data_IF_698689437021
#
_entry.id   IF_698689437021
#
_cell.length_a   1.000
_cell.length_b   1.000
_cell.length_c   1.000
_cell.angle_alpha   90.00
_cell.angle_beta   90.00
_cell.angle_gamma   90.00
#
_symmetry.space_group_name_H-M   'P 1'
#
loop_
_entity.id
_entity.type
_entity.pdbx_description
1 polymer ?
#
# COMPACT_ATOMS: atom_id res chain seq x y z
N UNK A 1 44.49 28.88 -44.14
CA UNK A 1 43.68 28.05 -43.95
C UNK A 1 42.66 27.86 -43.17
N UNK A 2 41.59 28.81 -42.93
CA UNK A 2 40.86 29.26 -41.86
C UNK A 2 40.29 28.98 -40.78
N UNK A 3 40.76 28.95 -39.16
CA UNK A 3 40.12 28.90 -38.46
C UNK A 3 38.50 29.11 -38.18
N UNK A 4 38.03 30.07 -38.96
CA UNK A 4 36.33 30.51 -39.39
C UNK A 4 35.60 29.06 -39.72
N UNK A 5 36.27 29.04 -40.80
CA UNK A 5 35.48 27.60 -41.52
C UNK A 5 35.46 25.96 -40.74
N UNK A 6 36.61 25.63 -39.38
CA UNK A 6 36.69 24.97 -38.83
C UNK A 6 36.11 24.73 -37.82
N UNK A 7 35.58 26.08 -37.22
CA UNK A 7 34.52 26.65 -36.25
C UNK A 7 33.15 26.40 -36.70
N UNK A 8 33.12 26.59 -37.53
CA UNK A 8 31.58 26.58 -38.45
C UNK A 8 30.97 24.91 -38.71
N UNK A 9 32.24 24.15 -38.90
CA UNK A 9 31.70 23.10 -39.00
C UNK A 9 31.55 21.99 -37.72
N UNK A 10 32.15 22.69 -36.57
CA UNK A 10 31.85 22.26 -35.20
C UNK A 10 30.75 22.61 -34.78
N UNK A 11 30.51 24.00 -34.91
CA UNK A 11 29.27 24.23 -34.56
C UNK A 11 27.74 23.55 -35.44
N UNK A 12 27.92 23.09 -36.69
CA UNK A 12 26.86 22.68 -37.46
C UNK A 12 26.87 20.75 -36.52
N UNK A 13 27.60 20.07 -36.57
CA UNK A 13 27.83 18.73 -36.01
C UNK A 13 27.24 18.92 -34.75
N UNK A 14 28.11 19.90 -34.00
CA UNK A 14 26.83 20.16 -32.55
C UNK A 14 25.77 20.34 -32.58
N UNK A 15 24.64 21.42 -33.45
CA UNK A 15 23.20 21.43 -33.75
C UNK A 15 22.61 20.12 -34.23
N UNK A 16 23.65 19.40 -34.97
CA UNK A 16 22.85 18.14 -35.65
C UNK A 16 22.77 17.04 -34.31
N UNK A 17 23.91 17.30 -33.43
CA UNK A 17 23.52 16.02 -32.70
C UNK A 17 22.91 16.14 -31.65
N UNK A 18 22.62 17.45 -31.21
CA UNK A 18 21.41 18.19 -30.26
C UNK A 18 19.76 18.27 -31.12
N UNK A 19 19.97 18.43 -32.13
CA UNK A 19 18.29 18.40 -32.54
C UNK A 19 18.15 16.75 -32.84
N UNK A 20 19.00 15.50 -32.74
CA UNK A 20 19.04 14.42 -32.66
C UNK A 20 17.98 13.63 -31.30
N UNK A 21 19.17 14.28 -30.19
CA UNK A 21 18.75 13.79 -28.95
C UNK A 21 17.50 14.86 -28.44
N UNK A 22 17.13 15.88 -28.93
CA UNK A 22 16.05 16.28 -28.71
C UNK A 22 14.65 15.86 -29.08
N UNK A 23 14.67 14.82 -30.56
CA UNK A 23 13.98 13.82 -30.88
C UNK A 23 13.83 12.54 -30.26
N UNK A 24 14.85 12.24 -29.90
CA UNK A 24 14.81 11.15 -29.20
C UNK A 24 13.82 11.33 -27.70
N UNK A 25 14.30 12.52 -27.15
CA UNK A 25 13.54 12.99 -25.68
C UNK A 25 12.17 12.99 -25.49
N UNK A 26 11.68 13.47 -26.86
CA UNK A 26 10.42 13.95 -27.17
C UNK A 26 9.24 12.56 -27.51
N UNK A 27 10.19 11.91 -28.13
CA UNK A 27 9.67 10.34 -28.13
C UNK A 27 9.37 9.93 -27.11
N UNK A 28 10.34 9.81 -26.04
CA UNK A 28 10.90 9.02 -24.88
C UNK A 28 9.70 9.73 -24.15
N UNK A 29 9.81 10.84 -23.68
CA UNK A 29 8.57 11.83 -23.21
C UNK A 29 6.91 11.36 -23.46
N UNK A 30 6.54 11.16 -25.06
CA UNK A 30 5.65 10.42 -25.50
C UNK A 30 5.16 9.39 -24.88
N UNK A 31 6.04 8.46 -25.26
CA UNK A 31 6.06 6.79 -24.35
C UNK A 31 5.51 6.74 -23.28
N UNK A 32 6.58 7.80 -22.31
CA UNK A 32 6.33 7.60 -21.02
C UNK A 32 4.88 8.38 -20.29
N UNK A 33 4.50 9.15 -20.82
CA UNK A 33 3.40 9.70 -20.98
C UNK A 33 2.09 8.97 -21.31
N UNK A 34 2.35 8.01 -22.38
CA UNK A 34 1.01 6.83 -22.72
C UNK A 34 1.33 6.11 -21.42
N UNK A 35 2.54 5.03 -21.26
CA UNK A 35 2.59 4.44 -20.15
C UNK A 35 1.88 4.90 -18.76
N UNK A 36 2.07 6.17 -18.55
CA UNK A 36 1.47 7.03 -17.19
C UNK A 36 0.39 6.79 -16.94
N UNK A 37 -0.58 7.32 -18.42
CA UNK A 37 -2.01 7.07 -18.87
C UNK A 37 -2.60 5.85 -18.70
N UNK A 38 -2.45 4.98 -19.08
CA UNK A 38 -2.70 3.70 -19.16
C UNK A 38 -2.26 2.54 -17.76
N UNK A 39 -0.75 3.23 -17.05
CA UNK A 39 -1.10 2.36 -15.51
C UNK A 39 -2.18 3.05 -14.52
N UNK A 40 -2.38 4.21 -15.04
CA UNK A 40 -3.62 5.17 -14.17
C UNK A 40 -4.73 4.49 -14.65
N UNK A 41 -5.62 4.35 -15.56
CA UNK A 41 -6.37 3.44 -16.15
C UNK A 41 -6.81 2.64 -15.72
N UNK A 42 -5.62 1.55 -15.45
CA UNK A 42 -5.50 -0.06 -14.84
C UNK A 42 -5.57 -0.26 -13.61
N UNK A 43 -4.94 1.24 -12.74
CA UNK A 43 -5.25 1.22 -11.58
C UNK A 43 -6.49 1.65 -11.19
N UNK A 44 -7.14 2.67 -11.88
CA UNK A 44 -8.83 3.00 -11.67
C UNK A 44 -9.50 1.28 -11.51
N UNK A 45 -9.14 0.65 -13.30
CA UNK A 45 -9.99 -0.47 -13.11
C UNK A 45 -10.30 -1.19 -11.77
N UNK A 46 -8.89 -1.96 -11.42
CA UNK A 46 -8.37 -2.18 -10.52
C UNK A 46 -9.65 -2.20 -8.83
N UNK A 47 -9.38 -0.76 -8.96
CA UNK A 47 -9.81 0.06 -7.74
C UNK A 47 -11.44 -0.18 -7.45
N UNK A 48 -12.54 0.01 -8.85
CA UNK A 48 -13.89 -0.38 -9.17
C UNK A 48 -13.98 -1.71 -8.63
N UNK A 49 -13.19 -1.98 -8.99
CA UNK A 49 -13.44 -3.97 -9.22
C UNK A 49 -13.37 -4.67 -7.24
N UNK A 50 -12.20 -3.83 -6.84
CA UNK A 50 -12.25 -4.44 -5.56
C UNK A 50 -13.65 -4.05 -4.83
N UNK A 51 -13.69 -2.51 -5.07
CA UNK A 51 -15.02 -1.65 -4.02
C UNK A 51 -16.29 -2.83 -4.81
N UNK A 52 -16.85 -2.95 -6.17
CA UNK A 52 -17.96 -3.95 -6.34
C UNK A 52 -17.65 -5.20 -5.08
N UNK A 53 -16.39 -5.75 -5.15
CA UNK A 53 -16.37 -7.35 -4.58
C UNK A 53 -16.77 -6.74 -3.13
N UNK A 54 -15.81 -5.88 -2.49
CA UNK A 54 -16.10 -5.63 -1.00
C UNK A 54 -17.79 -5.23 -0.62
N UNK A 55 -18.53 -4.15 -1.48
CA UNK A 55 -19.97 -4.11 -1.60
C UNK A 55 -20.41 -5.70 -1.10
N UNK A 56 -20.18 -6.26 -3.00
CA UNK A 56 -20.56 -7.70 -2.61
C UNK A 56 -20.97 -8.87 -1.25
N UNK A 57 -19.70 -8.45 -0.60
CA UNK A 57 -18.55 -9.28 0.26
C UNK A 57 -20.17 -8.80 1.89
N UNK A 58 -20.27 -7.55 1.79
CA UNK A 58 -21.02 -6.92 2.92
C UNK A 58 -22.47 -7.30 2.69
N UNK A 59 -22.92 -7.36 1.25
CA UNK A 59 -24.30 -7.67 1.66
C UNK A 59 -24.65 -8.94 1.74
N UNK A 60 -23.41 -10.06 1.32
CA UNK A 60 -23.48 -11.55 1.56
C UNK A 60 -23.54 -11.92 2.83
N UNK A 61 -22.71 -10.90 3.86
CA UNK A 61 -22.43 -10.65 5.25
C UNK A 61 -23.90 -10.49 6.16
N UNK A 62 -24.60 -9.81 5.69
CA UNK A 62 -26.23 -8.92 6.16
C UNK A 62 -27.22 -10.08 5.88
N UNK A 63 -26.89 -10.65 5.20
CA UNK A 63 -27.57 -11.84 4.32
C UNK A 63 -27.46 -13.52 5.47
N UNK A 64 -26.27 -13.33 5.35
CA UNK A 64 -25.37 -14.34 6.34
C UNK A 64 -26.05 -13.66 7.80
N UNK A 65 -26.03 -12.79 8.83
CA UNK A 65 -26.06 -12.67 9.88
C UNK A 65 -27.84 -12.89 10.00
N UNK A 66 -28.68 -12.23 9.03
CA UNK A 66 -29.99 -12.76 9.02
C UNK A 66 -30.42 -14.01 8.93
N UNK A 67 -29.92 -14.95 8.39
CA UNK A 67 -30.28 -16.05 8.59
C UNK A 67 -29.78 -16.56 9.66
N UNK A 68 -28.85 -16.66 10.20
CA UNK A 68 -28.15 -17.20 11.63
C UNK A 68 -28.96 -16.40 13.05
N UNK A 69 -29.56 -15.17 12.82
CA UNK A 69 -29.98 -14.47 14.06
C UNK A 69 -31.01 -15.36 14.64
N UNK A 70 -31.99 -16.14 13.74
CA UNK A 70 -32.80 -16.67 14.65
C UNK A 70 -32.53 -18.16 15.66
N UNK A 71 -31.24 -18.35 14.73
CA UNK A 71 -30.55 -19.84 15.44
C UNK A 71 -29.98 -19.42 16.68
N UNK A 72 -29.37 -18.32 16.38
CA UNK A 72 -28.61 -17.42 17.77
C UNK A 72 -29.27 -17.34 18.84
N UNK A 73 -30.35 -16.50 18.14
CA UNK A 73 -31.57 -16.02 19.75
C UNK A 73 -31.75 -17.05 20.36
N UNK A 74 -32.07 -18.53 19.25
CA UNK A 74 -32.56 -20.24 20.26
C UNK A 74 -30.85 -20.31 21.31
N UNK A 75 -30.00 -20.62 20.52
CA UNK A 75 -29.14 -20.96 21.45
C UNK A 75 -28.25 -20.47 23.04
N UNK A 76 -28.18 -18.63 22.29
CA UNK A 76 -27.93 -17.75 22.95
C UNK A 76 -28.63 -16.69 23.76
N UNK A 77 -30.25 -17.03 24.03
CA UNK A 77 -31.33 -16.44 24.59
C UNK A 77 -30.84 -15.57 25.61
N UNK A 78 -30.37 -15.54 26.26
CA UNK A 78 -29.60 -14.67 27.69
C UNK A 78 -28.81 -13.32 27.13
N UNK A 79 -28.15 -13.57 25.86
CA UNK A 79 -27.21 -12.32 25.38
C UNK A 79 -27.86 -12.14 23.90
N UNK A 80 -28.98 -12.25 23.40
CA UNK A 80 -29.59 -11.85 22.79
C UNK A 80 -30.49 -10.56 22.70
N UNK A 81 -30.84 -10.01 24.34
CA UNK A 81 -31.13 -9.14 24.43
C UNK A 81 -30.88 -7.52 24.54
N UNK A 82 -31.04 -6.25 23.15
CA UNK A 82 -30.70 -5.70 22.69
C UNK A 82 -29.63 -5.69 21.87
N UNK A 83 -29.10 -6.81 22.25
CA UNK A 83 -27.21 -6.95 20.82
C UNK A 83 -27.99 -6.81 19.70
N UNK A 84 -26.61 -6.06 18.79
CA UNK A 84 -26.69 -6.62 17.74
C UNK A 84 -26.60 -8.12 17.45
N UNK A 85 -26.66 -8.99 16.56
CA UNK A 85 -26.52 -10.17 15.64
C UNK A 85 -25.21 -9.74 15.18
N UNK A 86 -24.87 -8.87 14.57
CA UNK A 86 -23.67 -8.62 14.32
C UNK A 86 -22.62 -8.71 15.81
N UNK A 87 -22.56 -8.30 16.29
CA UNK A 87 -22.03 -7.43 17.40
C UNK A 87 -22.28 -9.24 18.38
N UNK A 88 -23.13 -10.04 18.11
CA UNK A 88 -23.22 -11.43 19.08
C UNK A 88 -22.24 -12.09 18.18
N UNK A 89 -22.59 -12.00 17.02
CA UNK A 89 -21.25 -13.16 15.98
C UNK A 89 -20.07 -12.81 16.66
N UNK A 90 -19.60 -11.81 16.40
CA UNK A 90 -18.36 -11.32 16.87
C UNK A 90 -17.88 -11.97 17.78
N UNK A 91 -18.49 -12.13 18.96
CA UNK A 91 -18.39 -12.56 20.20
C UNK A 91 -18.39 -13.54 20.41
N UNK A 92 -19.13 -14.47 19.35
CA UNK A 92 -19.16 -15.64 19.51
C UNK A 92 -18.42 -16.76 18.63
N UNK A 93 -17.61 -15.84 17.83
CA UNK A 93 -16.29 -16.33 16.81
C UNK A 93 -15.32 -16.06 17.48
N UNK A 94 -14.17 -16.74 18.22
CA UNK A 94 -13.07 -16.47 18.97
C UNK A 94 -12.37 -16.20 18.06
N UNK A 95 -11.74 -14.97 18.53
CA UNK A 95 -10.92 -13.97 17.88
C UNK A 95 -10.70 -14.42 16.49
N UNK A 96 -10.76 -14.04 15.27
CA UNK A 96 -10.67 -14.81 13.98
C UNK A 96 -10.38 -16.36 14.04
N UNK A 97 -11.23 -16.85 13.03
CA UNK A 97 -10.46 -18.43 12.30
C UNK A 97 -8.82 -17.74 12.14
N UNK A 98 -8.29 -18.83 12.33
CA UNK A 98 -6.36 -18.53 12.07
C UNK A 98 -6.74 -18.08 10.34
N UNK A 99 -7.06 -18.15 9.19
CA UNK A 99 -7.56 -17.45 8.43
C UNK A 99 -7.42 -15.67 8.33
N UNK A 100 -8.54 -15.61 9.20
CA UNK A 100 -8.77 -14.08 9.44
C UNK A 100 -7.54 -13.69 9.83
N UNK A 101 -6.83 -13.95 11.23
CA UNK A 101 -5.69 -13.31 11.42
C UNK A 101 -4.66 -13.30 11.07
N UNK A 102 -4.39 -14.46 9.83
CA UNK A 102 -3.44 -14.59 8.48
C UNK A 102 -3.76 -13.76 7.48
N UNK A 103 -5.03 -13.13 7.17
CA UNK A 103 -5.30 -12.10 5.90
C UNK A 103 -4.54 -11.29 6.77
N UNK A 104 -5.16 -10.60 7.89
CA UNK A 104 -4.44 -9.14 8.61
C UNK A 104 -2.95 -9.37 8.60
N UNK A 105 -2.31 -10.50 9.00
CA UNK A 105 -1.42 -10.38 9.22
C UNK A 105 -0.56 -10.04 7.06
N UNK A 106 -1.32 -10.70 6.63
CA UNK A 106 -0.59 -10.46 5.03
C UNK A 106 -0.94 -9.14 4.68
N UNK A 107 -2.08 -8.53 5.02
CA UNK A 107 -2.56 -7.22 4.58
C UNK A 107 -1.43 -6.21 5.25
N UNK A 108 -1.23 -6.06 6.30
CA UNK A 108 -0.58 -5.25 7.15
C UNK A 108 1.26 -5.44 6.59
N UNK A 109 2.11 -6.86 6.28
CA UNK A 109 2.91 -7.14 5.47
C UNK A 109 3.09 -5.97 4.02
N UNK A 110 1.82 -6.49 3.26
CA UNK A 110 2.24 -5.72 1.69
C UNK A 110 1.82 -4.16 2.20
N UNK A 111 0.75 -3.80 3.30
CA UNK A 111 1.09 -2.15 3.87
C UNK A 111 2.42 -1.42 3.78
N UNK A 112 3.03 -2.46 4.94
CA UNK A 112 4.56 -2.01 5.39
C UNK A 112 5.26 -2.47 4.18
N UNK A 113 5.63 -2.84 3.30
CA UNK A 113 5.62 -3.46 2.19
C UNK A 113 5.91 -2.01 1.37
N UNK A 114 4.81 -1.74 0.68
CA UNK A 114 4.11 -0.67 -0.08
C UNK A 114 4.71 1.29 0.53
N UNK A 115 4.59 1.14 2.16
CA UNK A 115 5.33 2.04 2.72
C UNK A 115 6.54 2.25 2.71
N UNK A 116 7.20 1.24 2.92
CA UNK A 116 8.90 0.88 2.66
C UNK A 116 9.11 1.36 0.73
N UNK A 117 8.15 0.70 -0.08
CA UNK A 117 8.65 1.53 -1.29
C UNK A 117 7.99 2.84 -1.60
N UNK A 118 7.60 3.72 -0.69
CA UNK A 118 7.43 4.99 -0.81
C UNK A 118 8.48 5.73 -0.65
N UNK A 119 9.22 5.35 1.24
CA UNK A 119 9.98 5.54 1.24
C UNK A 119 11.57 5.59 0.54
N UNK A 120 11.36 4.78 -0.15
CA UNK A 120 12.61 4.03 -1.10
C UNK A 120 12.37 5.38 -2.13
N UNK A 121 11.29 5.52 -2.53
CA UNK A 121 11.48 6.02 -3.78
C UNK A 121 11.83 7.84 -3.59
N UNK A 122 11.63 8.12 -2.17
CA UNK A 122 11.91 9.72 -1.64
C UNK A 122 13.25 9.57 -1.20
N UNK A 123 13.32 8.57 -0.44
CA UNK A 123 14.99 8.60 0.10
C UNK A 123 16.36 7.47 -0.74
N UNK A 124 16.41 7.98 -1.65
CA UNK A 124 17.72 6.85 -2.86
C UNK A 124 19.31 6.47 -1.65
N UNK A 125 19.32 7.56 -0.44
CA UNK A 125 20.37 7.05 -0.01
C UNK A 125 20.10 6.02 1.66
N UNK A 126 18.97 5.56 1.55
CA UNK A 126 18.45 4.68 2.61
C UNK A 126 19.05 2.97 2.25
N UNK A 127 20.16 2.36 2.99
CA UNK A 127 20.23 1.17 3.11
C UNK A 127 19.40 0.05 3.72
N UNK A 128 18.44 -0.35 2.29
CA UNK A 128 17.58 -1.03 2.78
C UNK A 128 18.07 -2.44 2.73
N UNK A 129 19.42 -3.14 2.58
CA UNK A 129 19.91 -4.20 3.08
C UNK A 129 19.49 -5.01 4.31
N UNK A 130 19.23 -4.03 5.53
CA UNK A 130 19.13 -4.25 6.90
C UNK A 130 17.95 -4.62 6.94
N UNK A 131 16.70 -3.77 5.51
CA UNK A 131 15.56 -4.21 5.87
C UNK A 131 15.37 -5.72 5.18
N UNK A 132 15.65 -6.16 3.82
CA UNK A 132 15.88 -6.98 3.51
C UNK A 132 16.10 -8.74 4.22
N UNK A 133 17.03 -8.47 5.10
CA UNK A 133 17.79 -9.25 6.22
C UNK A 133 16.77 -9.26 7.16
N UNK A 134 16.00 -8.28 7.40
CA UNK A 134 15.01 -8.34 8.57
C UNK A 134 15.52 -7.16 9.75
N UNK A 135 14.74 -6.34 9.64
CA UNK A 135 15.57 -5.59 11.19
C UNK A 135 15.17 -6.24 12.78
N UNK A 136 14.53 -7.02 12.43
CA UNK A 136 14.32 -7.84 13.71
C UNK A 136 15.41 -9.19 13.39
N UNK A 137 15.68 -9.45 13.05
CA UNK A 137 16.56 -11.28 12.76
C UNK A 137 17.58 -11.34 13.83
N UNK A 138 17.81 -10.28 14.55
CA UNK A 138 19.24 -10.57 15.67
C UNK A 138 18.53 -9.27 16.93
N UNK A 139 16.77 -9.38 16.81
CA UNK A 139 16.28 -8.53 17.71
C UNK A 139 15.91 -9.52 19.25
N UNK A 140 17.00 -9.28 20.16
CA UNK A 140 15.72 -10.17 21.25
C UNK A 140 14.50 -9.72 21.76
N UNK A 141 13.94 -10.46 22.46
CA UNK A 141 12.26 -9.74 23.13
C UNK A 141 12.70 -8.59 23.88
N UNK A 142 13.98 -8.54 24.70
CA UNK A 142 14.11 -7.25 25.34
C UNK A 142 14.37 -5.90 24.36
N UNK A 143 14.98 -6.04 23.18
CA UNK A 143 15.36 -5.13 22.56
C UNK A 143 13.67 -4.48 21.04
N UNK A 144 13.11 -5.83 21.75
CA UNK A 144 11.63 -5.71 20.79
C UNK A 144 10.41 -4.48 21.68
N UNK A 145 10.99 -4.66 22.90
CA UNK A 145 10.30 -4.10 24.50
C UNK A 145 10.56 -2.95 24.63
N UNK A 146 12.06 -2.40 24.43
CA UNK A 146 12.55 -1.57 24.26
C UNK A 146 12.40 -0.22 23.04
N UNK A 147 12.68 -1.10 21.81
CA UNK A 147 12.10 -0.49 20.57
C UNK A 147 10.40 -0.03 20.35
N UNK A 148 9.24 -0.42 21.28
CA UNK A 148 7.79 -0.57 21.66
C UNK A 148 7.57 0.79 22.61
N UNK A 149 8.73 0.51 23.58
CA UNK A 149 8.82 1.96 24.36
C UNK A 149 8.81 3.06 24.01
N UNK A 150 10.23 3.35 22.70
CA UNK A 150 10.98 4.51 22.17
C UNK A 150 9.90 4.65 21.29
N UNK A 151 9.57 3.91 20.24
CA UNK A 151 7.89 4.31 19.21
C UNK A 151 6.64 4.96 19.81
N UNK A 152 6.18 4.20 20.85
CA UNK A 152 4.85 4.33 21.70
C UNK A 152 4.86 6.01 21.44
N UNK A 153 5.22 6.58 21.94
CA UNK A 153 5.16 7.95 22.29
C UNK A 153 4.88 9.08 20.79
N UNK A 154 6.00 8.94 20.19
CA UNK A 154 5.85 9.46 18.68
C UNK A 154 4.78 8.81 18.23
N UNK A 155 4.46 7.83 17.96
CA UNK A 155 2.87 7.57 17.50
C UNK A 155 2.18 7.75 17.92
N UNK A 156 1.97 8.03 19.11
CA UNK A 156 0.42 8.43 19.73
C UNK A 156 0.56 10.05 19.37
N UNK A 157 1.23 10.64 19.54
CA UNK A 157 1.26 11.80 18.78
C UNK A 157 0.93 11.92 17.21
N UNK A 158 1.60 11.18 16.50
CA UNK A 158 1.36 11.04 15.02
C UNK A 158 -0.33 10.78 15.03
N UNK A 159 -1.15 9.86 15.82
CA UNK A 159 -2.27 9.53 15.81
C UNK A 159 -2.93 10.69 16.05
N UNK A 160 -2.49 11.61 16.96
CA UNK A 160 -3.58 12.62 17.19
C UNK A 160 -3.34 13.93 16.05
N UNK A 161 -2.45 14.13 15.65
CA UNK A 161 -2.13 14.99 14.61
C UNK A 161 -2.61 14.54 13.09
N UNK A 162 -2.85 13.53 13.58
CA UNK A 162 -3.67 12.71 11.92
C UNK A 162 -5.30 13.13 12.24
N UNK A 163 -5.58 12.83 13.12
CA UNK A 163 -6.84 12.69 13.77
C UNK A 163 -8.05 11.28 13.40
N UNK A 164 -6.46 10.50 13.35
CA UNK A 164 -7.45 8.65 13.15
C UNK A 164 -7.65 8.12 15.00
#
# INVERSE_FOLDING_TARGET
MDASLVASKSAAAEKAILTKELGEKEMALRNLKEEVELCTKNTQVQYEHFQRELDAAKTRSEELVKVLEPTLKLLFPSRCDGKDPVQLASELVPEGSVAVCRLSESVANISACNALAVVKSHYTRIDLAAVEEGYAADCSEEDVERLLGEVAPPAATLVKDLDL
#
